data_IF_703975557673
#
_entry.id   IF_703975557673
#
_cell.length_a   1.000
_cell.length_b   1.000
_cell.length_c   1.000
_cell.angle_alpha   90.00
_cell.angle_beta   90.00
_cell.angle_gamma   90.00
#
_symmetry.space_group_name_H-M   'P 1'
#
loop_
_entity.id
_entity.type
_entity.pdbx_description
1 polymer ?
#
# COMPACT_ATOMS: atom_id res chain seq x y z
N UNK A 1 -9.08 5.31 -16.41
CA UNK A 1 -9.03 5.23 -15.16
C UNK A 1 -9.09 6.29 -14.81
N UNK A 2 -10.06 6.89 -13.21
CA UNK A 2 -9.93 7.91 -12.35
C UNK A 2 -9.56 7.02 -11.09
N UNK A 3 -9.30 8.11 -10.58
CA UNK A 3 -8.74 7.39 -9.38
C UNK A 3 -10.34 6.68 -8.39
N UNK A 4 -11.39 7.00 -8.26
CA UNK A 4 -12.20 6.16 -7.99
C UNK A 4 -13.05 5.26 -8.26
N UNK A 5 -12.37 4.63 -9.31
CA UNK A 5 -13.02 3.82 -10.50
C UNK A 5 -11.31 2.60 -10.63
N UNK A 6 -10.45 2.84 -9.91
CA UNK A 6 -9.16 2.13 -9.66
C UNK A 6 -9.43 1.87 -7.80
N UNK A 7 -10.21 2.95 -6.83
CA UNK A 7 -10.68 2.19 -5.64
C UNK A 7 -11.43 1.17 -5.48
N UNK A 8 -12.60 1.51 -6.57
CA UNK A 8 -13.43 0.76 -7.03
C UNK A 8 -13.00 -1.00 -7.38
N UNK A 9 -12.35 -0.66 -8.34
CA UNK A 9 -11.67 -2.15 -8.52
C UNK A 9 -11.08 -3.02 -6.88
N UNK A 10 -10.12 -1.92 -6.61
CA UNK A 10 -9.30 -2.55 -5.11
C UNK A 10 -10.03 -3.25 -3.87
N UNK A 11 -11.59 -2.06 -3.41
CA UNK A 11 -11.94 -2.64 -2.85
C UNK A 11 -12.92 -3.97 -2.95
N UNK A 12 -13.06 -4.35 -4.26
CA UNK A 12 -13.85 -5.40 -4.59
C UNK A 12 -12.78 -6.72 -4.60
N UNK A 13 -11.43 -6.43 -4.56
CA UNK A 13 -10.02 -7.35 -3.85
C UNK A 13 -9.79 -7.13 -2.90
N UNK A 14 -10.24 -6.21 -1.99
CA UNK A 14 -9.99 -5.63 -0.49
C UNK A 14 -8.74 -5.59 -0.12
N UNK A 15 -7.60 -5.12 -1.06
CA UNK A 15 -7.04 -4.13 -0.61
C UNK A 15 -7.36 -2.38 -0.95
N UNK A 16 -6.72 -1.68 0.17
CA UNK A 16 -6.80 -0.33 -0.25
C UNK A 16 -5.94 0.65 -1.29
N UNK A 17 -5.94 1.18 -1.55
CA UNK A 17 -5.06 2.51 -2.22
C UNK A 17 -4.58 3.36 -0.96
N UNK A 18 -3.50 3.59 -1.12
CA UNK A 18 -2.77 4.54 0.22
C UNK A 18 -1.99 5.49 -0.54
N UNK A 19 -1.70 5.40 -2.02
CA UNK A 19 -1.01 6.51 -2.61
C UNK A 19 -1.05 6.11 -3.87
N UNK A 20 -1.03 7.60 -4.74
CA UNK A 20 -1.15 7.73 -6.24
C UNK A 20 0.06 8.54 -6.58
N UNK A 21 1.51 8.02 -7.31
CA UNK A 21 2.25 8.41 -7.95
C UNK A 21 2.17 8.76 -9.31
N UNK A 22 3.03 8.89 -10.35
CA UNK A 22 2.65 8.04 -11.89
C UNK A 22 2.78 6.41 -11.51
N UNK A 23 2.16 5.69 -10.53
CA UNK A 23 1.79 4.55 -10.03
C UNK A 23 1.30 4.96 -9.16
N UNK A 24 0.23 3.43 -8.97
CA UNK A 24 -0.61 3.56 -7.55
C UNK A 24 -0.19 2.38 -6.37
N UNK A 25 0.22 2.73 -4.97
CA UNK A 25 0.68 1.86 -4.05
C UNK A 25 -1.00 1.47 -3.44
N UNK A 26 -0.75 -0.20 -3.39
CA UNK A 26 -1.80 -0.42 -2.75
C UNK A 26 -1.63 -1.25 -1.77
N UNK A 27 -2.04 -0.47 -0.01
CA UNK A 27 -1.39 -1.59 1.00
C UNK A 27 -2.78 -1.49 1.82
N UNK A 28 -2.70 -2.48 2.40
CA UNK A 28 -3.70 -3.29 3.13
C UNK A 28 -3.37 -2.41 4.76
N UNK A 29 -4.50 -1.65 5.49
CA UNK A 29 -4.73 -1.54 6.56
C UNK A 29 -5.92 -1.85 7.17
N UNK A 30 -6.80 -2.08 6.46
CA UNK A 30 -7.92 -2.74 7.22
C UNK A 30 -8.50 -3.88 7.93
N UNK A 31 -8.99 -4.19 8.85
CA UNK A 31 -9.39 -5.12 9.72
C UNK A 31 -9.76 -6.42 8.75
N UNK A 32 -9.92 -6.52 7.60
CA UNK A 32 -10.98 -7.42 7.12
C UNK A 32 -9.64 -8.29 6.08
N UNK A 33 -8.25 -7.29 6.03
CA UNK A 33 -6.89 -8.06 5.05
C UNK A 33 -6.41 -9.16 5.97
N UNK A 34 -6.14 -9.49 7.16
CA UNK A 34 -5.65 -10.25 7.89
C UNK A 34 -6.99 -12.20 7.71
N UNK A 35 -8.34 -11.68 8.06
CA UNK A 35 -9.17 -12.96 7.53
C UNK A 35 -8.98 -12.85 6.50
N UNK A 36 -9.05 -12.28 5.15
CA UNK A 36 -8.36 -12.49 3.65
C UNK A 36 -7.67 -12.91 3.25
N UNK A 37 -6.67 -13.04 4.09
CA UNK A 37 -5.18 -13.92 3.94
C UNK A 37 -5.38 -15.26 4.37
N UNK A 38 -6.33 -15.56 5.55
CA UNK A 38 -6.34 -16.36 6.10
C UNK A 38 -7.68 -17.21 5.33
N UNK A 39 -8.55 -16.68 4.83
CA UNK A 39 -9.26 -17.23 3.98
C UNK A 39 -8.79 -17.73 2.37
N UNK A 40 -7.49 -17.39 1.94
CA UNK A 40 -6.99 -17.74 0.70
C UNK A 40 -6.77 -19.11 0.51
N UNK A 41 -6.40 -19.42 -0.45
CA UNK A 41 -5.77 -20.75 -1.14
C UNK A 41 -4.47 -21.00 -0.40
N UNK A 42 -3.46 -19.44 -0.57
CA UNK A 42 -2.46 -19.23 -0.33
C UNK A 42 -1.79 -19.51 0.87
N UNK A 43 -3.04 -19.66 1.75
CA UNK A 43 -2.53 -19.43 2.99
C UNK A 43 -2.68 -21.13 3.65
N UNK A 44 -4.01 -21.53 2.95
CA UNK A 44 -4.52 -23.08 3.74
C UNK A 44 -3.86 -24.08 3.08
N UNK A 45 -3.42 -23.95 1.96
CA UNK A 45 -2.04 -25.25 0.69
C UNK A 45 -0.77 -24.79 1.94
N UNK A 46 -0.64 -23.58 2.20
CA UNK A 46 0.50 -23.65 3.57
C UNK A 46 1.61 -23.36 2.25
N UNK A 47 1.40 -22.43 1.22
CA UNK A 47 2.41 -21.94 0.27
C UNK A 47 3.23 -21.15 0.97
N UNK A 48 4.93 -21.49 0.12
CA UNK A 48 5.60 -20.37 0.66
C UNK A 48 5.26 -19.51 0.57
N UNK A 49 5.62 -18.17 1.56
CA UNK A 49 5.99 -16.77 1.93
C UNK A 49 3.76 -16.46 1.84
N UNK A 50 3.02 -17.33 1.97
CA UNK A 50 1.70 -16.96 1.76
C UNK A 50 0.89 -15.28 1.57
N UNK A 51 1.61 -14.76 2.22
CA UNK A 51 1.55 -13.00 2.36
C UNK A 51 1.63 -12.42 0.98
N UNK A 52 2.75 -12.66 0.46
CA UNK A 52 3.54 -12.12 -0.44
C UNK A 52 2.65 -12.93 -2.05
N UNK A 53 2.43 -14.02 -1.79
CA UNK A 53 1.69 -15.29 -3.23
C UNK A 53 0.26 -14.49 -2.96
N UNK A 54 -0.28 -14.50 -1.90
CA UNK A 54 -1.63 -13.64 -1.97
C UNK A 54 -1.80 -12.25 -2.43
N UNK A 55 -0.97 -11.37 -2.01
CA UNK A 55 -0.75 -9.91 -2.26
C UNK A 55 -0.30 -10.23 -3.76
N UNK A 56 0.91 -10.79 -4.08
CA UNK A 56 0.88 -10.86 -5.73
C UNK A 56 -0.03 -11.31 -6.63
N UNK A 57 -0.94 -12.35 -6.66
CA UNK A 57 -2.15 -12.66 -7.15
C UNK A 57 -3.22 -11.59 -7.51
N UNK A 58 -3.63 -10.80 -6.01
CA UNK A 58 -4.49 -9.72 -5.68
C UNK A 58 -4.15 -8.69 -6.50
N UNK A 59 -2.76 -7.89 -6.54
CA UNK A 59 -2.51 -6.86 -7.36
C UNK A 59 -2.03 -7.75 -8.93
N UNK A 60 -1.72 -8.44 -9.48
CA UNK A 60 -1.44 -8.88 -11.21
C UNK A 60 -3.12 -8.71 -11.14
N UNK A 61 -3.60 -8.93 -10.84
CA UNK A 61 -5.50 -9.41 -10.59
C UNK A 61 -5.60 -7.59 -11.18
N UNK A 62 -5.85 -6.68 -10.33
CA UNK A 62 -6.14 -5.51 -10.30
C UNK A 62 -5.45 -4.94 -11.67
N UNK A 63 -4.17 -5.07 -11.40
CA UNK A 63 -2.97 -4.91 -12.86
C UNK A 63 -3.81 -5.20 -14.20
N UNK A 64 -4.14 -5.67 -14.21
CA UNK A 64 -5.17 -6.74 -15.49
C UNK A 64 -6.40 -5.96 -16.22
N UNK A 65 -6.84 -5.82 -14.91
CA UNK A 65 -8.39 -4.78 -14.94
C UNK A 65 -7.57 -3.36 -15.26
N UNK A 66 -6.91 -2.57 -14.50
CA UNK A 66 -6.68 -1.63 -15.10
C UNK A 66 -5.67 -1.02 -16.06
N UNK A 67 -5.55 -2.11 -16.67
CA UNK A 67 -4.28 -1.96 -18.22
C UNK A 67 -2.88 -1.62 -17.54
N UNK A 68 -2.69 -1.90 -16.40
CA UNK A 68 -1.59 -1.30 -15.72
C UNK A 68 -0.02 -3.03 -15.33
N UNK A 69 0.89 -1.89 -15.17
CA UNK A 69 1.99 -2.54 -14.98
C UNK A 69 2.42 -2.47 -13.26
N UNK A 70 2.18 -4.14 -12.54
CA UNK A 70 2.61 -4.25 -10.78
C UNK A 70 3.74 -3.95 -10.69
N UNK A 71 4.18 -4.20 -9.56
CA UNK A 71 5.41 -3.90 -8.70
C UNK A 71 4.98 -4.15 -7.74
N UNK A 72 6.24 -5.00 -6.92
CA UNK A 72 6.41 -5.77 -5.69
C UNK A 72 7.66 -5.32 -4.78
N UNK A 73 7.23 -4.97 -3.83
CA UNK A 73 8.41 -4.77 -2.41
C UNK A 73 9.32 -5.94 -2.07
N UNK A 74 9.09 -7.01 -2.64
CA UNK A 74 9.31 -8.75 -2.42
C UNK A 74 10.33 -9.13 -3.89
N UNK A 75 10.85 -10.40 -3.67
CA UNK A 75 11.24 -10.71 -4.67
C UNK A 75 12.57 -10.36 -5.15
N UNK A 76 13.03 -10.87 -6.24
CA UNK A 76 14.51 -10.75 -6.93
C UNK A 76 14.71 -9.41 -7.18
N UNK A 77 14.21 -8.74 -7.44
CA UNK A 77 14.11 -6.97 -7.74
C UNK A 77 13.16 -6.43 -7.29
N UNK A 78 13.45 -5.93 -6.12
CA UNK A 78 12.47 -5.36 -4.78
C UNK A 78 12.23 -3.33 -5.86
N UNK A 79 10.64 -3.32 -5.88
CA UNK A 79 10.76 -1.83 -6.03
C UNK A 79 11.05 -0.70 -4.72
N UNK A 80 11.13 0.19 -5.19
CA UNK A 80 12.15 1.46 -4.08
C UNK A 80 10.93 1.68 -3.62
N UNK A 81 9.72 1.06 -2.90
CA UNK A 81 8.17 1.21 -1.85
C UNK A 81 8.30 2.77 -1.11
N UNK A 82 9.37 3.23 -0.30
CA UNK A 82 9.69 3.35 0.48
C UNK A 82 9.51 5.19 -0.15
N UNK A 83 10.27 5.29 -1.17
CA UNK A 83 10.78 6.17 -2.23
C UNK A 83 9.74 6.70 -2.47
N UNK A 84 8.80 5.80 -3.13
CA UNK A 84 7.90 6.54 -3.74
C UNK A 84 6.11 6.57 -2.83
N UNK A 85 6.19 5.86 -1.72
CA UNK A 85 4.95 6.34 -1.00
C UNK A 85 5.63 7.72 -0.59
N UNK A 86 6.79 8.40 -0.25
CA UNK A 86 6.86 9.66 0.11
C UNK A 86 6.80 10.54 -0.94
N UNK A 87 7.21 10.13 -2.13
CA UNK A 87 7.10 11.42 -3.16
C UNK A 87 5.18 11.33 -3.56
N UNK A 88 4.36 10.77 -2.81
CA UNK A 88 3.05 10.17 -3.13
C UNK A 88 2.31 11.52 -2.76
N UNK A 89 2.53 12.34 -1.56
CA UNK A 89 1.78 13.26 -1.00
C UNK A 89 0.50 12.72 -0.02
N UNK A 90 1.37 11.72 0.00
CA UNK A 90 0.37 10.65 1.41
C UNK A 90 0.78 10.29 2.05
N UNK A 91 2.33 10.11 2.19
CA UNK A 91 3.17 9.39 3.09
C UNK A 91 4.43 10.26 3.57
N UNK A 92 4.62 10.60 4.62
CA UNK A 92 5.92 11.46 5.40
C UNK A 92 7.01 10.24 6.32
N UNK A 93 8.16 11.23 6.19
CA UNK A 93 9.11 10.55 6.89
C UNK A 93 8.77 10.80 8.79
N UNK A 94 8.43 10.51 9.56
CA UNK A 94 7.94 10.43 10.74
C UNK A 94 9.45 11.16 11.61
N UNK A 95 9.28 11.54 12.88
CA UNK A 95 10.47 11.97 13.78
C UNK A 95 11.34 10.72 14.25
N UNK A 96 10.72 9.48 13.95
CA UNK A 96 11.75 8.41 13.86
C UNK A 96 11.56 7.47 12.74
N UNK A 97 11.82 8.53 11.82
CA UNK A 97 12.37 7.67 10.82
C UNK A 97 11.48 6.79 9.91
N UNK A 98 10.58 6.42 10.11
CA UNK A 98 9.36 5.45 9.44
C UNK A 98 8.46 5.96 8.86
N UNK A 99 8.19 5.92 7.85
CA UNK A 99 7.14 5.94 7.03
C UNK A 99 6.15 6.37 7.75
N UNK A 100 5.19 7.71 7.69
CA UNK A 100 3.53 7.59 8.53
C UNK A 100 2.66 8.17 7.32
N UNK A 101 1.44 7.13 7.38
CA UNK A 101 0.92 7.30 6.04
C UNK A 101 -0.60 8.12 6.70
N UNK A 102 -1.00 9.15 5.40
CA UNK A 102 -1.95 9.35 6.24
C UNK A 102 -3.23 9.53 6.85
N UNK A 103 -3.43 8.05 6.78
CA UNK A 103 -4.99 7.36 6.86
C UNK A 103 -4.52 6.40 7.93
N UNK A 104 -3.57 5.29 7.65
CA UNK A 104 -3.18 4.43 8.31
C UNK A 104 -2.28 4.59 9.63
N UNK A 105 -1.38 5.93 9.72
CA UNK A 105 -0.27 6.43 10.27
C UNK A 105 1.06 5.51 10.06
N UNK A 106 1.57 5.12 11.01
CA UNK A 106 2.50 3.72 10.72
C UNK A 106 2.29 2.58 10.53
N UNK A 107 1.07 2.16 10.90
CA UNK A 107 0.74 0.90 10.89
C UNK A 107 0.06 0.22 9.10
N UNK A 108 1.03 0.81 8.13
CA UNK A 108 0.97 0.54 6.87
C UNK A 108 1.64 -0.49 6.33
N UNK A 109 1.90 -1.26 5.37
CA UNK A 109 2.78 -2.38 4.81
C UNK A 109 2.09 -2.13 3.16
N UNK A 110 3.20 -1.43 2.48
CA UNK A 110 2.68 -1.49 0.80
C UNK A 110 3.09 -2.74 0.02
N UNK A 111 2.04 -3.40 -0.24
CA UNK A 111 2.41 -4.84 -0.80
C UNK A 111 2.21 -4.53 -2.48
N UNK A 112 2.13 -3.64 -3.03
CA UNK A 112 2.05 -3.94 -4.27
C UNK A 112 2.12 -2.35 -4.85
N UNK A 113 2.32 -1.84 -6.54
CA UNK A 113 1.98 -0.41 -6.72
C UNK A 113 1.97 -0.81 -8.39
N UNK A 114 1.07 0.19 -8.95
CA UNK A 114 0.91 -0.14 -10.25
C UNK A 114 1.26 0.78 -11.19
N UNK A 115 1.82 0.66 -12.11
CA UNK A 115 2.72 1.70 -13.24
C UNK A 115 1.51 1.95 -14.20
N UNK A 116 0.82 3.37 -14.36
CA UNK A 116 -0.17 3.38 -14.94
C UNK A 116 0.74 4.47 -16.19
N UNK A 117 0.03 4.30 -17.17
CA UNK A 117 0.78 4.70 -18.58
C UNK A 117 -0.38 6.20 -18.63
N UNK A 118 -0.75 6.78 -17.79
CA UNK A 118 -1.20 8.33 -17.69
C UNK A 118 -1.35 8.50 -16.24
N UNK A 119 -1.08 9.83 -16.07
CA UNK A 119 -1.30 10.50 -15.04
C UNK A 119 -2.95 10.60 -14.46
N UNK A 120 -2.72 10.31 -12.60
CA UNK A 120 -3.91 10.34 -11.92
C UNK A 120 -3.31 11.35 -11.19
N UNK A 121 -4.53 12.57 -10.89
CA UNK A 121 -4.10 13.55 -9.97
C UNK A 121 -4.71 12.86 -8.11
N UNK A 122 -3.47 13.44 -7.53
CA UNK A 122 -3.94 12.85 -6.61
C UNK A 122 -4.53 13.81 -5.40
N UNK A 123 -4.77 13.91 -4.89
CA UNK A 123 -5.05 14.81 -4.10
C UNK A 123 -4.30 15.26 -2.87
N UNK A 124 -3.83 16.82 -2.56
CA UNK A 124 -2.63 16.57 -1.54
C UNK A 124 -3.30 16.37 -0.69
N UNK A 125 -2.26 16.26 0.69
CA UNK A 125 -2.91 15.78 2.00
C UNK A 125 -1.68 16.48 3.06
N UNK A 126 -1.67 17.20 3.74
CA UNK A 126 -0.91 17.58 4.92
C UNK A 126 -0.34 16.74 5.84
N UNK A 127 0.86 16.77 6.04
CA UNK A 127 1.76 15.65 7.03
C UNK A 127 1.04 15.54 8.60
N UNK A 128 0.73 14.77 9.25
CA UNK A 128 0.20 15.02 10.31
C UNK A 128 0.67 15.18 11.53
N UNK A 129 2.49 14.92 11.10
CA UNK A 129 3.47 15.16 11.93
C UNK A 129 3.46 16.54 13.11
N UNK A 130 3.46 17.88 12.00
CA UNK A 130 3.19 18.88 12.80
C UNK A 130 2.43 19.43 13.81
N UNK A 131 1.09 18.69 13.76
CA UNK A 131 0.37 18.86 14.43
C UNK A 131 0.12 18.10 15.53
N UNK A 132 0.90 16.56 15.37
CA UNK A 132 0.96 15.49 16.44
C UNK A 132 1.89 15.67 17.63
N UNK A 133 0.95 14.83 18.84
CA UNK A 133 1.82 15.25 20.18
C UNK A 133 3.15 14.44 20.08
N UNK A 134 3.63 13.76 19.07
CA UNK A 134 4.54 12.50 18.43
C UNK A 134 4.26 11.55 19.70
N UNK A 135 3.59 10.89 19.54
CA UNK A 135 3.37 9.50 20.74
C UNK A 135 4.61 8.18 20.12
N UNK A 136 4.85 8.64 18.71
CA UNK A 136 6.28 7.91 18.19
C UNK A 136 7.43 7.84 19.18
N UNK A 137 7.68 8.65 19.53
CA UNK A 137 8.69 9.22 19.87
C UNK A 137 9.31 8.93 21.53
N UNK A 138 8.12 8.18 22.20
CA UNK A 138 8.15 8.07 23.61
C UNK A 138 7.41 6.88 23.77
N UNK A 139 6.82 6.11 22.64
CA UNK A 139 6.18 4.51 23.17
C UNK A 139 7.13 3.59 22.64
N UNK A 140 8.29 3.92 21.97
CA UNK A 140 9.55 2.86 21.83
C UNK A 140 9.73 2.32 23.21
N UNK A 141 9.98 1.30 23.52
CA UNK A 141 11.01 0.97 24.56
C UNK A 141 12.12 0.66 24.56
N UNK A 142 12.84 1.30 23.42
CA UNK A 142 14.30 0.81 22.85
C UNK A 142 14.73 2.65 24.07
#
# INVERSE_FOLDING_TARGET
MTYDELLAVTEAQRPTIFGILAGSTLGPHEPSYWPAICDSPDWQDRMPDPVDQWSHRIIERVAQVAGSKPHFPFGAQPAPFLKWALASDRAWQSPVVMAVQAEAGLLVSYRGALELDYSIQASHRESPCPSCTKPCMTACPV
#
